data_IF_813291800014
#
_entry.id   IF_813291800014
#
_cell.length_a   1.000
_cell.length_b   1.000
_cell.length_c   1.000
_cell.angle_alpha   90.00
_cell.angle_beta   90.00
_cell.angle_gamma   90.00
#
_symmetry.space_group_name_H-M   'P 1'
#
loop_
_entity.id
_entity.type
_entity.pdbx_description
1 polymer ?
#
# COMPACT_ATOMS: atom_id res chain seq x y z
N UNK A 1 11.91 -42.10 -43.12
CA UNK A 1 11.17 -41.36 -42.50
C UNK A 1 12.09 -40.22 -41.60
N UNK A 2 12.37 -39.34 -41.90
CA UNK A 2 13.16 -38.46 -41.21
C UNK A 2 12.35 -37.88 -40.37
N UNK A 3 12.18 -37.60 -39.17
CA UNK A 3 11.30 -36.79 -38.43
C UNK A 3 12.62 -35.38 -38.01
N UNK A 4 12.39 -33.93 -38.42
CA UNK A 4 13.28 -32.73 -38.19
C UNK A 4 12.39 -32.42 -36.70
N UNK A 5 13.41 -32.55 -35.66
CA UNK A 5 13.20 -32.27 -34.49
C UNK A 5 13.25 -30.54 -34.32
N UNK A 6 12.25 -29.73 -34.10
CA UNK A 6 12.63 -28.10 -34.13
C UNK A 6 12.83 -28.03 -32.72
N UNK A 7 13.77 -26.93 -32.73
CA UNK A 7 14.45 -26.44 -31.71
C UNK A 7 13.81 -25.47 -31.09
N UNK A 8 13.77 -25.97 -29.63
CA UNK A 8 13.25 -24.69 -28.65
C UNK A 8 14.12 -23.15 -29.01
N UNK A 9 13.04 -22.46 -28.68
CA UNK A 9 13.10 -21.10 -28.88
C UNK A 9 14.25 -20.79 -27.52
N UNK A 10 15.48 -19.98 -27.35
CA UNK A 10 16.70 -19.53 -26.62
C UNK A 10 15.65 -18.13 -26.23
N UNK A 11 16.37 -17.94 -24.73
CA UNK A 11 15.47 -16.89 -24.02
C UNK A 11 15.87 -15.33 -24.83
N UNK A 12 16.84 -15.09 -25.58
CA UNK A 12 17.41 -13.80 -26.47
C UNK A 12 16.37 -13.64 -27.25
N UNK A 13 15.58 -15.03 -27.55
CA UNK A 13 14.44 -14.77 -28.97
C UNK A 13 13.44 -14.29 -28.49
N UNK A 14 13.01 -14.33 -27.18
CA UNK A 14 11.76 -13.82 -26.32
C UNK A 14 12.00 -12.39 -26.08
N UNK A 15 13.16 -11.86 -25.44
CA UNK A 15 12.91 -10.28 -25.32
C UNK A 15 13.10 -9.54 -26.54
N UNK A 16 13.29 -9.88 -27.66
CA UNK A 16 13.07 -9.41 -28.86
C UNK A 16 11.99 -9.29 -29.63
N UNK A 17 10.90 -10.08 -28.89
CA UNK A 17 9.51 -10.31 -29.45
C UNK A 17 8.87 -9.12 -28.53
N UNK A 18 8.98 -9.10 -26.97
CA UNK A 18 8.39 -8.26 -26.54
C UNK A 18 8.66 -6.70 -26.87
N UNK A 19 10.00 -6.14 -26.92
CA UNK A 19 10.14 -4.88 -27.39
C UNK A 19 9.65 -4.40 -28.69
N UNK A 20 9.50 -5.17 -29.79
CA UNK A 20 9.10 -5.17 -31.32
C UNK A 20 7.40 -4.89 -30.75
N UNK A 21 6.87 -5.53 -29.76
CA UNK A 21 4.96 -5.75 -29.66
C UNK A 21 5.02 -4.05 -29.02
N UNK A 22 5.74 -3.36 -27.64
CA UNK A 22 6.00 -2.62 -27.28
C UNK A 22 5.81 -1.13 -28.12
N UNK A 23 7.06 -1.52 -28.90
CA UNK A 23 7.34 -0.12 -30.04
C UNK A 23 6.03 0.27 -30.80
N UNK A 24 5.20 -1.43 -30.98
CA UNK A 24 3.92 -1.04 -31.96
C UNK A 24 2.96 -0.27 -30.96
N UNK A 25 2.37 -0.62 -30.00
CA UNK A 25 1.68 -0.10 -29.02
C UNK A 25 1.94 1.36 -29.11
N UNK A 26 3.15 1.65 -28.41
CA UNK A 26 3.44 3.50 -28.30
C UNK A 26 3.44 4.22 -30.00
N UNK A 27 3.28 3.45 -31.09
CA UNK A 27 3.17 4.44 -32.11
C UNK A 27 1.32 4.52 -32.54
N UNK A 28 0.52 3.32 -31.93
CA UNK A 28 -0.75 3.76 -32.25
C UNK A 28 -1.59 4.37 -31.68
N UNK A 29 -0.67 4.68 -30.34
CA UNK A 29 -1.27 6.21 -29.61
C UNK A 29 -1.39 7.60 -30.08
N UNK A 30 0.36 7.31 -30.38
CA UNK A 30 0.99 8.96 -31.12
C UNK A 30 0.21 9.29 -32.14
N UNK A 31 -0.07 8.67 -32.87
CA UNK A 31 -0.99 8.58 -34.55
C UNK A 31 -2.58 9.31 -34.24
N UNK A 32 -2.99 9.01 -33.03
CA UNK A 32 -4.55 9.40 -32.66
C UNK A 32 -4.69 10.97 -32.33
N UNK A 33 -3.73 11.87 -32.17
CA UNK A 33 -3.55 12.94 -31.69
C UNK A 33 -3.04 14.04 -33.02
N UNK A 34 -3.33 13.80 -33.97
CA UNK A 34 -2.88 14.93 -35.13
C UNK A 34 -4.30 14.59 -36.13
N UNK A 35 -5.34 15.47 -35.76
CA UNK A 35 -6.25 15.16 -37.05
C UNK A 35 -8.12 15.85 -36.64
N UNK A 36 -7.66 16.87 -36.40
CA UNK A 36 -8.72 18.10 -36.90
C UNK A 36 -7.96 19.63 -37.03
N UNK A 37 -7.82 20.33 -37.60
CA UNK A 37 -7.97 21.46 -38.29
C UNK A 37 -8.73 22.04 -39.37
N UNK A 38 -10.04 22.58 -38.70
CA UNK A 38 -10.83 23.27 -40.03
C UNK A 38 -11.07 24.71 -39.24
N UNK A 39 -11.42 25.31 -39.77
CA UNK A 39 -11.74 26.86 -39.63
C UNK A 39 -13.23 26.54 -40.34
N UNK A 40 -13.94 28.05 -39.79
CA UNK A 40 -14.70 28.31 -40.62
C UNK A 40 -14.94 29.97 -40.50
N UNK A 41 -15.27 31.17 -41.26
CA UNK A 41 -15.19 32.41 -41.16
C UNK A 41 -17.13 32.79 -40.64
N UNK A 42 -16.88 34.04 -39.71
CA UNK A 42 -18.34 34.80 -39.96
C UNK A 42 -19.11 34.72 -39.99
N UNK A 43 -20.06 34.77 -38.72
CA UNK A 43 -21.26 35.62 -39.36
C UNK A 43 -21.98 35.73 -37.51
N UNK A 44 -22.47 37.56 -37.61
CA UNK A 44 -22.75 38.31 -36.14
C UNK A 44 -23.78 37.51 -35.97
N UNK A 45 -23.97 37.76 -34.29
CA UNK A 45 -25.06 37.57 -33.39
C UNK A 45 -24.31 38.32 -32.36
N UNK A 46 -24.96 39.46 -31.92
CA UNK A 46 -25.05 40.00 -30.50
C UNK A 46 -25.46 39.35 -29.14
N UNK A 47 -24.58 38.54 -28.35
CA UNK A 47 -25.52 38.38 -27.83
C UNK A 47 -24.92 38.80 -26.16
N UNK A 48 -26.02 39.92 -25.44
CA UNK A 48 -26.10 40.71 -24.75
C UNK A 48 -25.81 39.50 -23.59
N UNK A 49 -24.66 39.68 -22.90
CA UNK A 49 -25.03 39.18 -21.70
C UNK A 49 -25.06 40.14 -20.54
N UNK A 50 -26.16 40.00 -20.47
CA UNK A 50 -27.07 40.96 -19.08
C UNK A 50 -26.53 39.61 -18.15
N UNK A 51 -25.60 40.64 -17.01
CA UNK A 51 -25.32 40.27 -15.76
C UNK A 51 -26.94 40.59 -14.60
N UNK A 52 -27.44 38.90 -15.01
CA UNK A 52 -28.24 39.11 -14.14
C UNK A 52 -28.66 39.72 -12.30
N UNK A 53 -28.59 41.13 -12.25
CA UNK A 53 -28.39 40.97 -10.88
C UNK A 53 -29.64 40.83 -9.88
N UNK A 54 -29.06 39.63 -9.01
CA UNK A 54 -30.21 39.17 -8.23
C UNK A 54 -31.25 40.04 -7.94
N UNK A 55 -32.36 39.62 -8.31
CA UNK A 55 -33.03 41.16 -7.63
C UNK A 55 -33.66 40.95 -6.59
N UNK A 56 -33.73 41.81 -5.72
CA UNK A 56 -33.94 41.63 -4.18
C UNK A 56 -35.52 40.88 -4.21
N UNK A 57 -36.21 40.43 -4.66
CA UNK A 57 -37.44 39.50 -4.51
C UNK A 57 -36.62 38.02 -4.87
N UNK A 58 -35.52 37.83 -5.36
CA UNK A 58 -34.81 36.30 -5.59
C UNK A 58 -34.29 36.37 -4.17
N UNK A 59 -33.77 37.46 -3.59
CA UNK A 59 -33.00 37.50 -2.05
C UNK A 59 -34.09 37.06 -1.16
N UNK A 60 -34.74 37.60 -1.27
CA UNK A 60 -36.22 36.87 -0.12
C UNK A 60 -36.95 36.09 -0.28
N UNK A 61 -36.61 35.52 -1.81
CA UNK A 61 -37.13 34.12 -1.65
C UNK A 61 -36.00 32.83 -1.31
N UNK A 62 -34.88 33.37 -0.90
CA UNK A 62 -33.90 32.47 -0.38
C UNK A 62 -33.74 32.85 0.96
N UNK A 63 -33.84 33.78 1.69
CA UNK A 63 -34.15 33.64 2.88
C UNK A 63 -35.22 33.01 3.68
N UNK A 64 -36.22 32.81 2.62
CA UNK A 64 -37.42 32.10 3.42
C UNK A 64 -37.44 30.99 3.12
N UNK A 65 -36.46 30.22 2.68
CA UNK A 65 -35.94 28.99 2.32
C UNK A 65 -34.94 28.50 4.00
N UNK A 66 -34.79 27.58 4.65
CA UNK A 66 -33.81 27.28 5.61
C UNK A 66 -33.67 26.03 4.72
N UNK A 67 -32.22 26.29 3.68
CA UNK A 67 -31.65 25.27 3.21
C UNK A 67 -31.17 24.35 3.88
N UNK A 68 -31.68 23.38 4.52
CA UNK A 68 -31.50 21.72 4.74
C UNK A 68 -30.84 21.22 3.94
N UNK A 69 -29.43 21.48 3.29
CA UNK A 69 -28.83 20.15 2.85
C UNK A 69 -29.12 19.36 3.42
N UNK A 70 -29.58 17.86 3.02
CA UNK A 70 -29.00 16.92 3.39
C UNK A 70 -27.94 16.51 2.49
N UNK A 71 -27.23 16.00 3.13
CA UNK A 71 -25.92 15.06 2.94
C UNK A 71 -26.09 13.42 3.76
N UNK A 72 -26.45 12.25 3.34
CA UNK A 72 -26.62 11.23 3.92
C UNK A 72 -25.03 10.91 4.06
N UNK A 73 -24.66 10.74 5.48
CA UNK A 73 -23.71 9.86 5.95
C UNK A 73 -23.61 10.04 7.40
N UNK A 74 -23.77 9.20 8.40
CA UNK A 74 -23.56 8.73 9.91
C UNK A 74 -22.96 9.89 10.19
N UNK A 75 -22.92 10.58 11.02
CA UNK A 75 -22.59 11.25 12.21
C UNK A 75 -23.03 11.54 13.23
N UNK A 76 -23.15 11.84 14.64
CA UNK A 76 -23.56 12.37 15.52
C UNK A 76 -24.10 13.81 15.33
N UNK A 77 -25.42 14.21 16.28
CA UNK A 77 -25.65 15.72 16.72
C UNK A 77 -24.81 16.37 17.02
N UNK A 78 -24.15 17.07 16.34
CA UNK A 78 -22.37 18.04 16.67
C UNK A 78 -23.87 19.22 17.05
N UNK A 79 -23.73 19.77 18.07
CA UNK A 79 -24.30 20.65 18.87
C UNK A 79 -23.61 21.99 17.78
N UNK A 80 -24.80 22.70 17.42
CA UNK A 80 -24.09 23.95 16.35
C UNK A 80 -24.21 25.02 17.39
N UNK A 81 -23.78 24.47 18.75
CA UNK A 81 -23.48 25.73 19.80
C UNK A 81 -21.44 26.12 19.30
N UNK A 82 -21.94 27.37 19.18
CA UNK A 82 -20.21 27.85 18.69
C UNK A 82 -19.88 28.54 20.19
N UNK A 83 -18.68 28.48 20.46
CA UNK A 83 -17.74 29.17 21.78
C UNK A 83 -16.70 29.63 21.27
N UNK A 84 -16.27 30.68 22.19
CA UNK A 84 -15.10 31.78 21.86
C UNK A 84 -13.52 31.33 22.37
N UNK A 85 -12.73 30.92 21.40
CA UNK A 85 -11.52 30.84 21.60
C UNK A 85 -10.50 32.17 21.83
N UNK A 86 -10.73 33.08 22.56
CA UNK A 86 -10.01 34.26 22.63
C UNK A 86 -11.01 35.30 22.58
N UNK A 87 -10.21 36.50 21.79
CA UNK A 87 -10.78 37.35 21.46
C UNK A 87 -11.45 37.20 19.71
N UNK A 88 -10.59 36.22 19.20
CA UNK A 88 -10.54 36.09 17.92
C UNK A 88 -11.58 35.09 16.74
N UNK A 89 -12.11 33.91 17.47
CA UNK A 89 -12.53 33.11 16.67
C UNK A 89 -13.87 32.18 17.55
N UNK A 90 -14.95 31.83 16.58
CA UNK A 90 -15.59 31.28 17.20
C UNK A 90 -16.28 30.12 16.64
N UNK A 91 -15.44 28.96 17.33
CA UNK A 91 -15.54 27.74 16.75
C UNK A 91 -16.64 26.84 17.28
N UNK A 92 -17.15 25.45 16.47
CA UNK A 92 -18.21 24.51 17.29
C UNK A 92 -17.45 24.42 18.49
N UNK A 93 -18.07 23.86 19.66
CA UNK A 93 -17.63 23.38 20.80
C UNK A 93 -16.70 21.80 20.50
N UNK A 94 -17.10 21.28 19.88
CA UNK A 94 -16.23 20.07 19.77
C UNK A 94 -14.80 20.08 18.98
N UNK A 95 -14.16 21.21 18.46
CA UNK A 95 -13.42 21.64 18.23
C UNK A 95 -12.68 22.67 19.25
N UNK A 96 -13.52 23.51 20.25
CA UNK A 96 -12.77 24.03 20.90
C UNK A 96 -11.55 23.61 21.69
N UNK A 97 -11.34 22.14 22.08
CA UNK A 97 -10.63 21.46 23.30
C UNK A 97 -9.24 21.82 22.24
N UNK A 98 -9.29 21.10 20.71
CA UNK A 98 -8.57 20.79 20.30
C UNK A 98 -7.90 22.65 19.90
N UNK A 99 -8.68 23.44 19.53
CA UNK A 99 -8.01 24.89 18.66
C UNK A 99 -7.02 25.30 19.73
N UNK A 100 -7.14 25.32 20.99
CA UNK A 100 -7.03 25.92 22.17
C UNK A 100 -5.64 25.22 22.86
N UNK A 101 -5.36 23.84 22.47
CA UNK A 101 -3.93 22.95 22.86
C UNK A 101 -3.13 23.48 21.66
N UNK A 102 -3.67 23.09 19.89
CA UNK A 102 -2.79 24.10 19.16
C UNK A 102 -2.49 25.03 19.49
N UNK A 103 -3.70 26.37 19.78
CA UNK A 103 -2.71 27.70 20.48
C UNK A 103 -1.78 27.63 21.31
N UNK A 104 -2.37 26.98 22.47
CA UNK A 104 -1.35 27.01 23.62
C UNK A 104 0.73 26.39 23.10
N UNK A 105 0.38 25.26 22.25
CA UNK A 105 1.98 25.05 21.65
C UNK A 105 2.37 25.59 20.45
N UNK A 106 1.50 26.18 19.29
CA UNK A 106 2.50 27.12 18.32
C UNK A 106 1.51 28.43 17.83
N UNK A 107 1.00 28.89 19.21
CA UNK A 107 0.70 30.15 18.90
C UNK A 107 -0.57 30.17 18.03
N UNK A 108 -1.25 31.64 17.84
CA UNK A 108 -2.04 31.53 17.30
C UNK A 108 -1.64 31.33 15.41
N UNK A 109 -1.28 30.44 14.81
CA UNK A 109 -1.44 29.82 13.14
C UNK A 109 -1.75 30.79 12.27
N UNK A 110 -3.13 31.33 12.83
CA UNK A 110 -3.70 31.82 11.64
C UNK A 110 -3.01 33.38 12.00
N UNK A 111 -2.40 33.77 12.34
CA UNK A 111 -2.01 35.13 12.91
C UNK A 111 -1.48 35.91 11.44
N UNK A 112 -1.00 35.11 10.69
CA UNK A 112 -0.72 35.76 9.65
C UNK A 112 -1.39 35.57 7.98
N UNK A 113 -2.43 35.25 8.30
CA UNK A 113 -3.17 34.44 7.59
C UNK A 113 -3.64 35.58 6.54
N UNK A 114 -3.93 35.31 5.17
CA UNK A 114 -4.33 36.51 3.83
C UNK A 114 -6.04 36.47 4.15
N UNK A 115 -6.55 35.79 4.82
CA UNK A 115 -8.07 35.87 4.69
C UNK A 115 -8.56 36.70 6.02
N UNK A 116 -9.61 37.60 5.66
CA UNK A 116 -9.67 38.85 5.82
C UNK A 116 -11.02 38.68 7.12
N UNK A 117 -11.52 37.97 6.51
CA UNK A 117 -13.28 37.39 7.50
C UNK A 117 -12.86 36.59 8.33
N UNK A 118 -13.05 37.29 9.72
CA UNK A 118 -13.03 36.18 11.10
C UNK A 118 -13.86 34.50 10.89
N UNK A 119 -14.95 34.85 10.06
CA UNK A 119 -15.66 33.12 9.95
C UNK A 119 -15.07 32.76 9.15
N UNK A 120 -14.15 33.12 7.60
CA UNK A 120 -13.57 31.63 7.15
C UNK A 120 -12.72 31.77 7.62
N UNK A 121 -11.40 32.26 8.12
CA UNK A 121 -10.36 31.56 9.67
C UNK A 121 -11.14 30.64 10.04
N UNK A 122 -11.98 30.75 10.87
CA UNK A 122 -12.70 29.89 11.45
C UNK A 122 -12.97 28.95 10.78
N UNK A 123 -13.95 28.80 9.58
CA UNK A 123 -14.46 27.36 9.32
C UNK A 123 -12.51 26.80 8.79
N UNK A 124 -11.88 27.12 8.10
CA UNK A 124 -10.65 26.60 8.29
C UNK A 124 -9.73 26.08 9.44
N UNK A 125 -9.96 27.14 10.39
CA UNK A 125 -8.88 26.14 11.88
C UNK A 125 -9.91 25.32 12.19
N UNK A 126 -11.89 24.87 11.75
CA UNK A 126 -12.25 24.13 12.21
C UNK A 126 -11.89 22.69 11.40
N UNK A 127 -11.46 22.79 10.02
CA UNK A 127 -11.08 21.97 9.35
C UNK A 127 -10.16 21.56 9.61
N UNK A 128 -9.12 21.87 10.33
CA UNK A 128 -7.44 21.61 10.79
C UNK A 128 -8.32 21.21 12.24
N UNK A 129 -8.68 21.46 13.08
CA UNK A 129 -9.60 20.71 14.45
C UNK A 129 -9.94 19.42 14.20
N UNK A 130 -10.73 19.06 12.47
CA UNK A 130 -10.89 18.08 12.64
C UNK A 130 -9.70 17.06 11.77
N UNK A 131 -8.39 17.60 11.03
CA UNK A 131 -7.58 16.58 11.01
C UNK A 131 -6.80 16.02 12.01
N UNK A 132 -6.45 16.72 12.81
CA UNK A 132 -5.99 17.04 14.31
C UNK A 132 -6.61 15.77 15.10
N UNK A 133 -7.54 16.19 15.69
CA UNK A 133 -9.04 14.48 16.14
C UNK A 133 -8.92 13.64 15.35
N UNK A 134 -8.61 13.54 14.02
CA UNK A 134 -8.97 12.40 13.20
C UNK A 134 -7.89 11.67 13.51
N UNK A 135 -6.36 12.61 13.70
CA UNK A 135 -5.29 12.12 13.73
C UNK A 135 -5.15 11.11 15.23
N UNK A 136 -5.25 11.81 15.89
CA UNK A 136 -5.50 11.88 17.67
C UNK A 136 -6.30 10.18 17.74
N UNK A 137 -7.24 10.39 17.18
CA UNK A 137 -8.81 9.32 17.32
C UNK A 137 -7.93 7.62 16.33
N UNK A 138 -7.30 8.11 15.35
CA UNK A 138 -7.52 6.94 14.65
C UNK A 138 -6.18 5.51 15.28
N UNK A 139 -5.87 4.52 14.83
CA UNK A 139 -5.14 4.24 14.88
C UNK A 139 -3.97 4.11 14.09
N UNK A 140 -2.79 3.59 14.28
CA UNK A 140 -1.72 3.83 12.62
C UNK A 140 -2.42 2.91 11.93
N UNK A 141 -2.45 1.42 12.25
CA UNK A 141 -3.04 0.51 11.33
C UNK A 141 -4.39 0.74 11.09
N UNK A 142 -5.05 1.39 11.69
CA UNK A 142 -6.65 1.72 11.03
C UNK A 142 -6.57 2.92 10.11
N UNK A 143 -5.58 4.10 10.19
CA UNK A 143 -5.71 4.73 8.97
C UNK A 143 -5.08 4.16 7.25
N UNK A 144 -5.07 4.54 6.53
CA UNK A 144 -4.92 4.51 5.68
C UNK A 144 -3.79 5.60 4.27
N UNK A 145 -2.88 5.31 3.75
CA UNK A 145 -2.19 5.78 3.04
C UNK A 145 -2.92 6.96 2.08
N UNK A 146 -4.09 6.76 1.83
CA UNK A 146 -4.83 7.45 1.24
C UNK A 146 -5.75 8.76 2.04
N UNK A 147 -6.53 8.26 2.51
CA UNK A 147 -6.40 9.38 4.05
C UNK A 147 -5.73 10.06 4.23
N UNK A 148 -4.37 9.74 4.52
CA UNK A 148 -3.57 10.77 4.85
C UNK A 148 -2.89 11.54 4.11
N UNK A 149 -2.65 10.75 2.83
CA UNK A 149 -2.14 12.00 1.52
C UNK A 149 -3.74 13.34 1.63
N UNK A 150 -4.58 12.73 1.39
CA UNK A 150 -5.83 13.57 1.17
C UNK A 150 -5.41 14.39 2.61
N UNK A 151 -5.34 14.27 3.45
CA UNK A 151 -5.21 15.24 4.39
C UNK A 151 -4.18 15.91 4.46
N UNK A 152 -2.63 15.41 4.02
CA UNK A 152 -1.62 16.22 3.66
C UNK A 152 -1.74 17.53 2.74
N UNK A 153 -2.62 16.92 1.37
CA UNK A 153 -3.25 17.72 0.64
C UNK A 153 -4.15 18.84 1.02
N UNK A 154 -4.91 18.76 1.74
CA UNK A 154 -5.74 20.15 2.75
C UNK A 154 -5.36 21.05 3.53
N UNK A 155 -3.91 20.03 3.55
CA UNK A 155 -3.14 21.09 4.98
C UNK A 155 -2.31 22.01 3.88
N UNK A 156 -1.75 21.43 3.33
CA UNK A 156 -0.80 22.28 2.27
C UNK A 156 -1.55 23.15 1.34
N UNK A 157 -2.70 22.82 0.83
CA UNK A 157 -3.09 24.05 0.81
C UNK A 157 -3.63 25.09 1.76
N UNK A 158 -4.30 24.91 2.59
CA UNK A 158 -4.19 25.92 4.35
C UNK A 158 -2.72 26.64 3.96
N UNK A 159 -1.60 26.14 3.87
CA UNK A 159 -0.28 26.78 4.34
C UNK A 159 0.17 27.39 2.53
N UNK A 160 0.11 27.38 1.73
CA UNK A 160 0.21 27.81 0.99
C UNK A 160 -0.93 28.52 -0.10
N UNK A 161 -2.44 28.55 -0.47
CA UNK A 161 -3.45 29.61 -0.31
C UNK A 161 -3.55 30.46 0.95
N UNK A 162 -3.63 30.22 1.84
CA UNK A 162 -4.16 31.12 3.11
C UNK A 162 -2.91 31.65 3.89
N UNK A 163 -1.46 31.33 3.87
CA UNK A 163 -0.68 31.27 4.54
C UNK A 163 -0.66 30.88 6.25
N UNK A 164 -1.30 29.66 6.34
CA UNK A 164 -1.16 29.26 7.67
C UNK A 164 -0.46 28.58 8.21
N UNK A 165 0.25 28.68 10.03
CA UNK A 165 1.61 27.96 10.13
C UNK A 165 0.98 27.20 10.09
N UNK A 166 0.84 25.76 9.68
CA UNK A 166 0.52 24.77 9.86
C UNK A 166 2.04 23.54 9.51
N UNK A 167 3.26 24.41 8.92
CA UNK A 167 4.51 23.36 9.28
C UNK A 167 4.41 22.23 9.94
N UNK A 168 4.16 22.54 11.06
CA UNK A 168 4.41 20.98 11.88
C UNK A 168 3.44 20.44 11.73
N UNK A 169 1.92 20.57 10.88
CA UNK A 169 1.09 19.21 10.79
C UNK A 169 0.95 18.54 9.63
N UNK A 170 1.89 19.68 8.22
CA UNK A 170 2.68 18.97 7.09
C UNK A 170 3.81 17.98 7.76
N UNK A 171 4.76 18.14 8.43
CA UNK A 171 5.88 17.26 9.00
C UNK A 171 5.04 16.11 9.56
N UNK A 172 4.35 16.13 10.04
CA UNK A 172 3.37 15.07 11.44
C UNK A 172 2.76 14.28 10.16
N UNK A 173 1.88 14.37 9.22
CA UNK A 173 1.56 14.00 8.28
C UNK A 173 2.35 13.04 7.26
N UNK A 174 3.96 13.90 7.06
CA UNK A 174 4.94 13.09 5.68
C UNK A 174 5.43 11.92 7.28
N UNK A 175 5.75 11.88 8.44
CA UNK A 175 5.75 10.98 9.63
C UNK A 175 4.83 9.85 9.31
N UNK A 176 3.63 9.87 9.20
CA UNK A 176 2.60 9.47 9.12
C UNK A 176 2.77 8.24 8.32
N UNK A 177 2.96 9.20 6.77
CA UNK A 177 2.92 8.27 5.72
C UNK A 177 4.09 7.31 5.54
N UNK A 178 5.83 7.99 6.18
CA UNK A 178 6.41 6.85 6.29
C UNK A 178 6.64 5.64 7.32
N UNK A 179 5.62 5.92 8.46
CA UNK A 179 5.34 4.78 9.19
C UNK A 179 4.53 3.70 8.99
N UNK A 180 3.68 4.05 8.11
CA UNK A 180 2.69 3.25 7.12
C UNK A 180 3.49 2.85 6.52
N UNK A 181 4.33 3.39 5.69
CA UNK A 181 5.12 2.52 4.18
C UNK A 181 6.09 1.62 5.52
N UNK A 182 6.92 1.83 6.61
CA UNK A 182 7.72 0.89 7.22
C UNK A 182 6.72 -0.72 7.49
N UNK A 183 5.26 -0.27 7.93
CA UNK A 183 4.31 -1.35 8.70
C UNK A 183 4.30 -2.27 6.62
N UNK A 184 3.93 -1.65 6.03
CA UNK A 184 3.75 -2.47 4.91
C UNK A 184 4.86 -3.19 4.63
N UNK A 185 6.61 -2.96 4.52
CA UNK A 185 6.92 -3.27 4.31
C UNK A 185 7.63 -4.34 5.14
N UNK A 186 7.50 -4.61 6.63
CA UNK A 186 7.20 -5.43 7.66
C UNK A 186 6.36 -6.76 7.50
N UNK A 187 4.91 -5.98 7.23
CA UNK A 187 4.20 -7.15 6.60
C UNK A 187 4.67 -7.96 5.30
N UNK A 188 5.09 -7.18 4.15
CA UNK A 188 5.73 -8.51 3.41
C UNK A 188 7.25 -9.33 3.83
N UNK A 189 8.21 -8.66 4.90
CA UNK A 189 9.17 -9.19 5.21
C UNK A 189 9.11 -10.48 5.90
N UNK A 190 7.86 -10.36 6.78
CA UNK A 190 7.57 -11.50 7.42
C UNK A 190 6.75 -12.61 6.49
N UNK A 191 6.38 -12.22 5.49
CA UNK A 191 5.52 -13.10 4.83
C UNK A 191 6.60 -13.84 3.98
N UNK A 192 6.92 -13.29 3.54
CA UNK A 192 8.48 -13.95 2.82
C UNK A 192 9.23 -15.13 3.86
N UNK A 193 9.01 -14.32 4.92
CA UNK A 193 10.16 -14.95 5.85
C UNK A 193 9.88 -16.43 6.33
N UNK A 194 8.23 -16.07 6.48
CA UNK A 194 7.32 -17.51 6.80
C UNK A 194 7.30 -18.39 5.61
N UNK A 195 7.17 -18.05 4.40
CA UNK A 195 7.36 -19.00 3.42
C UNK A 195 9.43 -20.18 3.26
N UNK A 196 9.96 -19.03 3.42
CA UNK A 196 11.64 -19.09 3.84
C UNK A 196 11.80 -20.45 4.46
N UNK A 197 10.92 -20.35 5.73
CA UNK A 197 10.89 -21.61 6.83
C UNK A 197 10.34 -22.37 6.37
N UNK A 198 9.01 -21.86 5.54
CA UNK A 198 8.51 -23.39 5.17
C UNK A 198 9.24 -24.40 4.19
N UNK A 199 9.66 -24.02 3.32
CA UNK A 199 10.70 -24.50 2.39
C UNK A 199 12.18 -25.13 2.74
N UNK A 200 12.67 -24.06 3.83
CA UNK A 200 13.56 -24.93 4.95
C UNK A 200 12.98 -25.80 5.57
N UNK A 201 12.30 -26.09 6.49
CA UNK A 201 11.33 -27.57 6.79
C UNK A 201 10.99 -28.45 6.11
N UNK A 202 10.49 -28.07 4.65
CA UNK A 202 10.41 -29.47 3.78
C UNK A 202 11.30 -29.86 3.59
N UNK A 203 12.50 -29.03 3.17
CA UNK A 203 14.31 -29.79 2.73
C UNK A 203 14.60 -30.11 3.34
N UNK A 204 14.34 -29.85 5.21
CA UNK A 204 15.11 -30.77 6.39
C UNK A 204 13.91 -32.19 6.62
N UNK A 205 12.65 -32.21 6.08
CA UNK A 205 11.84 -33.20 5.66
C UNK A 205 12.05 -34.51 4.82
N UNK A 206 12.32 -33.86 3.66
CA UNK A 206 13.06 -34.94 2.60
C UNK A 206 14.45 -35.27 3.10
N UNK A 207 15.17 -34.90 3.64
CA UNK A 207 16.37 -35.15 4.13
C UNK A 207 16.31 -36.51 4.98
N UNK A 208 15.73 -36.12 6.43
CA UNK A 208 15.33 -37.15 7.43
C UNK A 208 14.62 -38.61 6.96
N UNK A 209 14.11 -38.11 5.23
CA UNK A 209 12.87 -39.45 5.20
C UNK A 209 14.26 -40.63 4.11
N UNK A 210 15.94 -39.88 3.66
CA UNK A 210 16.35 -40.01 3.03
C UNK A 210 17.52 -40.98 4.09
N UNK A 211 17.67 -40.37 4.97
CA UNK A 211 18.31 -41.11 6.13
C UNK A 211 17.65 -42.19 6.61
N UNK A 212 16.57 -42.34 6.72
CA UNK A 212 15.58 -43.28 6.94
C UNK A 212 16.14 -44.69 5.89
N UNK A 213 15.71 -44.27 4.27
CA UNK A 213 16.18 -45.24 3.66
C UNK A 213 17.52 -45.65 3.33
N UNK A 214 18.86 -44.74 3.72
CA UNK A 214 19.89 -45.20 3.99
C UNK A 214 20.06 -46.06 5.24
N UNK A 215 19.55 -45.79 6.53
CA UNK A 215 19.62 -46.76 7.44
C UNK A 215 19.42 -48.30 7.31
N UNK A 216 18.12 -48.01 6.47
CA UNK A 216 17.45 -49.52 5.77
C UNK A 216 18.24 -50.51 5.06
N UNK A 217 18.90 -49.33 4.11
CA UNK A 217 19.61 -50.21 3.14
C UNK A 217 21.39 -50.39 3.69
N UNK A 218 21.33 -50.11 5.12
CA UNK A 218 22.51 -50.26 5.27
C UNK A 218 22.31 -51.49 6.07
N UNK A 219 21.34 -51.81 6.81
CA UNK A 219 20.63 -53.17 7.63
C UNK A 219 20.74 -54.31 6.87
N UNK A 220 20.23 -53.90 5.75
CA UNK A 220 20.08 -55.39 4.81
C UNK A 220 21.34 -55.21 4.16
N UNK A 221 22.33 -54.75 3.62
CA UNK A 221 23.58 -55.04 3.20
C UNK A 221 24.68 -55.65 4.58
N UNK A 222 24.25 -55.10 5.79
CA UNK A 222 25.35 -55.68 6.95
C UNK A 222 24.45 -57.32 7.24
N UNK A 223 23.10 -57.33 6.87
CA UNK A 223 22.42 -58.67 6.88
C UNK A 223 22.81 -60.23 6.04
N UNK A 224 23.06 -59.42 4.77
CA UNK A 224 23.65 -60.03 3.40
C UNK A 224 25.16 -60.80 3.88
N UNK A 225 26.18 -59.63 4.45
CA UNK A 225 27.60 -59.24 4.62
C UNK A 225 27.58 -60.68 5.82
N UNK A 226 26.76 -60.84 6.94
CA UNK A 226 26.80 -61.80 7.64
C UNK A 226 26.67 -63.03 7.44
N UNK A 227 26.04 -63.25 6.19
CA UNK A 227 25.59 -64.82 5.41
C UNK A 227 26.46 -64.77 5.08
N UNK A 228 27.15 -63.88 3.48
CA UNK A 228 27.86 -64.45 2.97
C UNK A 228 29.56 -65.39 3.86
N UNK A 229 29.49 -64.06 5.40
CA UNK A 229 31.00 -64.69 6.01
C UNK A 229 30.01 -66.01 6.63
N UNK A 230 29.48 -66.27 7.04
CA UNK A 230 28.67 -67.75 7.61
C UNK A 230 29.08 -68.60 6.65
N UNK A 231 28.28 -68.44 5.57
CA UNK A 231 29.24 -69.77 4.63
C UNK A 231 30.28 -69.96 3.82
N UNK A 232 31.22 -68.45 4.07
CA UNK A 232 32.57 -68.82 3.98
C UNK A 232 32.88 -69.61 4.86
N UNK A 233 33.07 -69.49 6.07
CA UNK A 233 33.32 -70.50 7.38
C UNK A 233 33.03 -71.75 7.18
N UNK A 234 31.67 -71.60 6.89
CA UNK A 234 31.22 -73.32 6.92
C UNK A 234 32.01 -74.14 5.76
N UNK A 235 32.72 -73.21 4.33
CA UNK A 235 33.08 -74.04 3.54
C UNK A 235 34.84 -74.42 3.93
N UNK A 236 35.34 -73.55 4.73
CA UNK A 236 36.53 -73.74 5.42
C UNK A 236 36.91 -75.38 5.95
N UNK A 237 35.80 -75.43 6.53
CA UNK A 237 35.91 -77.01 7.42
C UNK A 237 36.03 -77.98 6.77
N UNK A 238 36.72 -78.65 5.56
CA UNK A 238 36.60 -79.25 4.92
C UNK A 238 38.32 -79.76 4.86
N UNK A 239 39.16 -78.94 4.97
CA UNK A 239 40.99 -79.76 5.08
C UNK A 239 41.42 -80.00 6.38
N UNK A 240 41.87 -80.95 6.19
CA UNK A 240 43.17 -81.98 6.79
C UNK A 240 42.21 -82.72 7.82
N UNK A 241 42.23 -84.31 7.27
CA UNK A 241 42.72 -85.62 8.47
C UNK A 241 43.20 -86.60 7.11
N UNK A 242 44.30 -86.15 6.09
CA UNK A 242 44.95 -87.46 5.43
C UNK A 242 45.67 -88.45 6.52
N UNK A 243 45.54 -90.03 6.46
CA UNK A 243 45.64 -90.86 7.64
C UNK A 243 47.01 -91.15 6.67
N UNK A 244 48.33 -91.14 7.43
CA UNK A 244 49.14 -91.48 6.67
C UNK A 244 49.21 -92.93 7.03
N UNK A 245 49.01 -93.85 6.83
CA UNK A 245 49.07 -95.54 6.68
C UNK A 245 50.51 -95.89 6.55
N UNK A 246 51.48 -96.28 7.06
CA UNK A 246 52.51 -97.52 7.17
C UNK A 246 52.28 -98.55 7.70
N UNK A 247 52.18 -99.77 7.03
CA UNK A 247 52.44 -101.17 6.77
C UNK A 247 52.73 -101.57 5.16
N UNK A 248 53.98 -102.70 5.23
CA UNK A 248 54.45 -103.49 5.86
C UNK A 248 56.11 -102.67 6.84
#
# INVERSE_FOLDING_TARGET
MKRKKAAAPTFASMERRVTRSEAKRRASILAAQEGSVQTPAVSGSAQNSTCNSFGLTEIISLLGRNVSHQVDELDEVQSDLRVSIGPGYRVKEAYASTLRKIIEKHGDIAMNCTLKSDDNRTIFLEKLCQIVQKLQSTKLLEITDIQVKKMLDDVIDLKEAVNFDVGWLVKNLEEVLEALELVNRLKVWKDRNVKNIEESVRALKGYEDLIHVYEDTLKELKEKASFEKEKLDAGCGCKQKHPWVSLP
#
